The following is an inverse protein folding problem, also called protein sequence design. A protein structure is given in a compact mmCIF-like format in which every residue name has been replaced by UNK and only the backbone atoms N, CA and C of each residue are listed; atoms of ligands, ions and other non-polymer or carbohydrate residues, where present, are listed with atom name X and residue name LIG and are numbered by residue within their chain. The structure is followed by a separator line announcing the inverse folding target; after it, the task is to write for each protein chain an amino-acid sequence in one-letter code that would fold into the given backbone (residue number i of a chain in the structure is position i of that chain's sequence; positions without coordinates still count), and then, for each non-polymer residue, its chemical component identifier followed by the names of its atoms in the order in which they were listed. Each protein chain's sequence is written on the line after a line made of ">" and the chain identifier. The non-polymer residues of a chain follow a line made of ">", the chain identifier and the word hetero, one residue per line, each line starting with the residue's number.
data_IF_003051404792
#
_entry.id   IF_003051404792
#
_cell.length_a   1.000
_cell.length_b   1.000
_cell.length_c   1.000
_cell.angle_alpha   90.00
_cell.angle_beta   90.00
_cell.angle_gamma   90.00
#
_symmetry.space_group_name_H-M   'P 1'
#
loop_
_entity.id
_entity.type
_entity.pdbx_description
1 polymer ?
#
# COMPACT_ATOMS: atom_id res chain seq x y z
N UNK A 1 11.11 0.97 -58.31
CA UNK A 1 10.74 1.44 -57.50
C UNK A 1 11.24 2.45 -57.41
N UNK A 2 10.35 3.91 -56.81
CA UNK A 2 11.07 4.96 -57.07
C UNK A 2 11.87 5.67 -55.68
N UNK A 3 12.86 6.17 -55.96
CA UNK A 3 14.41 6.27 -54.80
C UNK A 3 13.66 6.84 -53.42
N UNK A 4 12.30 7.92 -53.68
CA UNK A 4 12.31 8.52 -52.97
C UNK A 4 11.25 7.78 -51.79
N UNK A 5 10.37 6.97 -52.14
CA UNK A 5 9.33 5.37 -51.67
C UNK A 5 10.43 4.70 -50.52
N UNK A 6 12.03 4.34 -51.05
CA UNK A 6 12.72 3.74 -50.33
C UNK A 6 13.59 4.76 -49.05
N UNK A 7 14.00 5.92 -49.37
CA UNK A 7 14.25 6.84 -48.04
C UNK A 7 12.58 6.93 -47.22
N UNK A 8 12.04 7.14 -47.88
CA UNK A 8 10.85 6.99 -46.72
C UNK A 8 10.46 5.47 -45.83
N UNK A 9 10.54 4.62 -46.42
CA UNK A 9 10.80 3.21 -45.42
C UNK A 9 12.22 3.60 -44.74
N UNK A 10 13.05 3.76 -45.88
CA UNK A 10 14.57 3.47 -44.80
C UNK A 10 14.95 4.49 -43.67
N UNK A 11 14.09 5.39 -43.80
CA UNK A 11 14.49 6.77 -42.69
C UNK A 11 12.90 6.70 -41.40
N UNK A 12 11.55 5.89 -42.29
CA UNK A 12 10.84 6.16 -41.38
C UNK A 12 10.68 4.89 -40.42
N UNK A 13 11.22 3.45 -40.95
CA UNK A 13 11.18 2.51 -39.94
C UNK A 13 12.49 2.77 -38.37
N UNK A 14 13.68 3.17 -38.38
CA UNK A 14 13.94 3.77 -37.52
C UNK A 14 13.40 4.56 -36.63
N UNK A 15 12.49 5.82 -37.41
CA UNK A 15 12.06 6.66 -36.75
C UNK A 15 10.93 6.22 -35.97
N UNK A 16 10.41 4.97 -36.09
CA UNK A 16 9.34 4.26 -35.49
C UNK A 16 9.44 3.64 -34.57
N UNK A 17 11.04 2.78 -34.36
CA UNK A 17 11.35 1.93 -33.61
C UNK A 17 12.42 3.06 -32.47
N UNK A 18 12.56 3.71 -32.90
CA UNK A 18 13.51 4.70 -31.87
C UNK A 18 12.14 5.32 -30.80
N UNK A 19 11.03 5.68 -31.33
CA UNK A 19 9.87 6.43 -30.77
C UNK A 19 9.03 5.44 -30.13
N UNK A 20 8.83 3.80 -30.71
CA UNK A 20 8.30 2.79 -29.64
C UNK A 20 8.97 1.88 -28.57
N UNK A 21 10.92 2.82 -28.33
CA UNK A 21 11.62 1.85 -27.76
C UNK A 21 11.82 2.80 -26.51
N UNK A 22 11.64 4.73 -26.96
CA UNK A 22 10.78 5.31 -26.45
C UNK A 22 10.10 5.37 -25.48
N UNK A 23 8.72 4.92 -26.13
CA UNK A 23 7.36 4.95 -25.14
C UNK A 23 7.59 3.63 -24.42
N UNK A 24 8.34 2.49 -24.49
CA UNK A 24 8.35 1.60 -23.85
C UNK A 24 8.96 1.85 -21.79
N UNK A 25 10.41 2.97 -23.06
CA UNK A 25 11.37 3.25 -21.87
C UNK A 25 10.76 3.85 -20.95
N UNK A 26 10.15 5.11 -21.05
CA UNK A 26 9.15 5.73 -20.58
C UNK A 26 7.67 5.25 -19.57
N UNK A 27 7.19 4.13 -20.38
CA UNK A 27 6.42 3.53 -19.70
C UNK A 27 7.05 2.76 -18.71
N UNK A 28 8.11 1.98 -18.69
CA UNK A 28 8.86 1.28 -17.75
C UNK A 28 9.06 1.71 -16.75
N UNK A 29 9.92 3.77 -17.01
CA UNK A 29 10.55 4.58 -16.45
C UNK A 29 9.07 4.38 -14.96
N UNK A 30 8.26 5.08 -15.84
CA UNK A 30 6.45 5.18 -15.34
C UNK A 30 6.03 3.93 -14.21
N UNK A 31 6.25 2.97 -14.59
CA UNK A 31 5.77 1.90 -13.87
C UNK A 31 6.71 1.29 -13.00
N UNK A 32 8.02 1.73 -12.71
CA UNK A 32 9.30 1.87 -11.37
C UNK A 32 9.32 2.40 -10.67
N UNK A 33 8.70 3.91 -11.13
CA UNK A 33 8.55 5.06 -10.45
C UNK A 33 6.57 4.75 -9.45
N UNK A 34 6.00 3.67 -10.11
CA UNK A 34 4.90 3.50 -9.00
C UNK A 34 5.17 2.66 -8.09
N UNK A 35 6.31 1.13 -8.61
CA UNK A 35 6.20 0.37 -7.86
C UNK A 35 7.29 1.11 -6.81
N UNK A 36 8.41 1.89 -6.98
CA UNK A 36 9.46 2.68 -5.71
C UNK A 36 8.41 3.36 -4.62
N UNK A 37 7.18 4.17 -5.35
CA UNK A 37 6.13 4.98 -4.54
C UNK A 37 5.76 3.99 -3.56
N UNK A 38 4.72 2.70 -4.37
CA UNK A 38 4.04 1.98 -3.54
C UNK A 38 5.03 0.84 -2.30
N UNK A 39 6.52 0.95 -2.82
CA UNK A 39 6.73 0.28 -1.44
C UNK A 39 7.55 1.41 -0.56
N UNK A 40 7.65 2.63 -1.32
CA UNK A 40 8.37 3.30 0.17
C UNK A 40 7.04 3.87 1.13
N UNK A 41 5.83 3.65 0.26
CA UNK A 41 4.94 3.58 1.96
C UNK A 41 4.36 2.44 2.12
N UNK A 42 4.44 1.68 2.14
CA UNK A 42 4.28 0.13 2.80
C UNK A 42 5.74 0.52 3.24
N UNK A 43 7.23 0.63 2.97
CA UNK A 43 8.12 0.27 4.34
C UNK A 43 8.13 1.35 5.49
N UNK A 44 7.32 2.65 5.42
CA UNK A 44 6.34 3.82 6.13
C UNK A 44 5.72 3.05 7.23
N UNK A 45 4.64 2.21 6.12
CA UNK A 45 3.76 1.34 7.45
C UNK A 45 4.12 0.50 8.30
N UNK A 46 5.12 -0.47 7.68
CA UNK A 46 6.16 -1.74 8.05
C UNK A 46 6.87 -1.08 9.88
N UNK A 47 7.76 -0.05 8.75
CA UNK A 47 8.21 0.93 10.26
C UNK A 47 7.39 1.41 11.15
N UNK A 48 6.58 1.97 11.22
CA UNK A 48 5.25 2.58 11.97
C UNK A 48 5.13 1.13 12.71
N UNK A 49 4.94 0.26 12.14
CA UNK A 49 4.28 -1.10 12.92
C UNK A 49 5.34 -1.56 13.95
N UNK A 50 6.59 -1.96 13.41
CA UNK A 50 7.34 -1.70 14.59
C UNK A 50 7.97 -1.29 15.56
N UNK A 51 7.90 0.26 15.02
CA UNK A 51 7.89 1.00 16.46
C UNK A 51 6.54 1.29 17.35
N UNK A 52 5.87 0.33 16.78
CA UNK A 52 5.03 0.41 18.32
C UNK A 52 5.33 -0.35 19.16
N UNK A 53 5.74 -1.51 19.04
CA UNK A 53 6.49 -2.50 19.94
C UNK A 53 7.53 -1.78 20.88
N UNK A 54 8.45 -0.84 19.99
CA UNK A 54 9.86 -0.12 20.76
C UNK A 54 9.21 0.85 21.59
N UNK A 55 8.08 1.90 21.25
CA UNK A 55 7.49 2.67 21.95
C UNK A 55 6.62 2.31 22.97
N UNK A 56 6.27 1.02 22.84
CA UNK A 56 5.15 0.40 23.87
C UNK A 56 6.27 0.07 25.06
N UNK A 57 7.67 -0.22 24.99
CA UNK A 57 8.83 -1.05 25.72
C UNK A 57 9.04 0.71 26.59
N UNK A 58 9.36 1.92 25.88
CA UNK A 58 9.40 2.89 26.71
C UNK A 58 8.73 3.58 28.20
N UNK A 59 9.56 4.43 28.76
CA UNK A 59 8.60 4.84 29.56
C UNK A 59 7.76 6.22 29.40
N UNK A 60 6.51 6.11 30.25
CA UNK A 60 4.91 6.46 30.14
C UNK A 60 5.10 7.84 29.30
N UNK A 61 6.68 8.73 30.29
CA UNK A 61 6.37 10.32 29.06
C UNK A 61 7.37 10.18 27.85
N UNK A 62 8.23 9.10 27.69
CA UNK A 62 8.59 9.14 26.13
C UNK A 62 7.40 8.33 25.00
N UNK A 63 6.39 7.65 25.53
CA UNK A 63 5.42 7.17 24.84
C UNK A 63 4.63 8.29 24.52
N UNK A 64 4.10 8.75 25.04
CA UNK A 64 3.18 10.52 24.88
C UNK A 64 3.92 11.26 23.85
N UNK A 65 4.84 11.52 23.58
CA UNK A 65 5.70 11.99 22.33
C UNK A 65 5.94 11.58 21.34
N UNK A 66 5.93 10.01 21.30
CA UNK A 66 6.25 8.89 20.24
C UNK A 66 4.82 8.61 20.27
N UNK A 67 3.81 8.84 19.16
CA UNK A 67 3.04 8.44 17.83
C UNK A 67 2.86 7.79 16.57
N UNK A 68 3.78 6.72 16.77
CA UNK A 68 3.96 5.53 15.76
C UNK A 68 2.60 4.95 14.89
N UNK A 69 1.54 5.67 15.87
CA UNK A 69 -0.23 5.44 15.51
C UNK A 69 -0.55 6.87 14.24
N UNK A 70 0.28 7.86 14.58
CA UNK A 70 -0.14 8.88 13.41
C UNK A 70 0.59 8.48 12.28
N UNK A 71 1.95 8.05 12.17
CA UNK A 71 2.65 7.69 11.12
C UNK A 71 1.64 6.93 10.19
N UNK A 72 1.38 5.63 11.00
CA UNK A 72 0.98 4.30 10.52
C UNK A 72 -0.64 5.29 9.70
N UNK A 73 -1.48 5.92 10.96
CA UNK A 73 -2.60 6.62 9.87
C UNK A 73 -2.34 7.24 8.39
N UNK A 74 -0.82 8.08 8.72
CA UNK A 74 -0.63 8.63 7.17
C UNK A 74 -0.75 7.77 6.29
N UNK A 75 -0.10 6.40 6.76
CA UNK A 75 0.73 5.89 5.38
C UNK A 75 -0.09 4.98 4.87
N UNK A 76 -1.14 4.96 5.44
CA UNK A 76 -2.32 3.60 5.13
C UNK A 76 -3.43 4.87 4.35
N UNK A 77 -3.13 6.32 4.98
CA UNK A 77 -3.91 7.10 3.95
C UNK A 77 -3.35 7.16 2.47
N UNK A 78 -2.57 7.78 2.50
CA UNK A 78 -1.21 7.59 1.34
C UNK A 78 -1.43 6.10 -0.03
N UNK A 79 -2.20 4.82 0.49
CA UNK A 79 -1.98 3.98 -0.32
C UNK A 79 -3.02 3.88 -0.91
N UNK A 80 -4.21 4.74 -0.65
CA UNK A 80 -5.19 5.38 -1.76
C UNK A 80 -4.62 5.88 -3.06
N UNK A 81 -3.47 6.50 -2.92
CA UNK A 81 -3.34 7.05 -3.74
C UNK A 81 -2.10 6.51 -5.10
N UNK A 82 -1.55 5.30 -4.34
CA UNK A 82 -0.75 4.65 -4.72
C UNK A 82 -1.17 3.13 -5.21
N UNK A 83 -1.96 2.82 -4.51
CA UNK A 83 -2.74 1.51 -5.20
C UNK A 83 -3.55 1.32 -6.06
N UNK A 84 -3.89 0.58 -7.08
CA UNK A 84 -5.21 0.46 -7.40
C UNK A 84 -6.42 0.09 -6.63
N UNK A 85 -7.94 0.73 -7.18
CA UNK A 85 -9.11 0.73 -6.90
C UNK A 85 -9.39 -0.75 -6.29
N UNK A 86 -9.07 -1.57 -7.06
CA UNK A 86 -9.24 -3.41 -6.87
C UNK A 86 -8.72 -3.76 -5.71
N UNK A 87 -7.73 -2.93 -5.26
CA UNK A 87 -6.75 -3.22 -3.82
C UNK A 87 -7.29 -2.23 -2.58
N UNK A 88 -8.26 -2.00 -2.58
CA UNK A 88 -8.92 -0.41 -1.27
C UNK A 88 -9.09 -1.18 -0.87
N UNK A 89 -9.97 -2.70 -0.94
CA UNK A 89 -10.26 -3.38 0.56
C UNK A 89 -9.38 -3.89 1.54
N UNK A 90 -7.56 -3.75 1.03
CA UNK A 90 -6.98 -3.93 2.36
C UNK A 90 -6.38 -2.52 2.52
N UNK A 91 -7.01 -1.61 1.75
CA UNK A 91 -6.54 0.06 2.40
C UNK A 91 -7.62 0.43 3.13
N UNK A 92 -8.86 0.06 3.11
CA UNK A 92 -10.23 -0.05 4.06
C UNK A 92 -9.78 -0.48 5.30
N UNK A 93 -9.73 -1.95 5.57
CA UNK A 93 -9.49 -3.23 6.45
C UNK A 93 -7.65 -2.63 6.94
N UNK A 94 -6.79 -1.58 6.81
CA UNK A 94 -5.73 -1.31 7.26
C UNK A 94 -6.02 -0.04 7.69
N UNK A 95 -6.73 0.98 7.15
CA UNK A 95 -7.50 2.22 8.03
C UNK A 95 -8.45 1.86 9.37
N UNK A 96 -9.68 0.74 9.34
CA UNK A 96 -9.74 0.63 10.67
C UNK A 96 -9.17 -0.08 11.75
N UNK A 97 -8.12 -1.25 11.73
CA UNK A 97 -6.87 -1.17 12.64
C UNK A 97 -6.23 -0.49 12.78
N UNK A 98 -5.54 0.46 11.43
CA UNK A 98 -4.82 1.89 12.48
C UNK A 98 -6.19 2.84 13.10
N UNK A 99 -7.03 2.47 12.78
CA UNK A 99 -8.07 3.40 14.25
C UNK A 99 -8.02 3.02 15.17
N UNK A 100 -8.36 1.80 15.04
CA UNK A 100 -8.05 0.44 16.54
C UNK A 100 -7.09 0.83 17.31
N UNK A 101 -6.08 1.07 16.86
CA UNK A 101 -4.47 1.33 16.93
C UNK A 101 -4.57 2.41 17.57
N UNK A 102 -5.34 3.44 17.24
CA UNK A 102 -5.44 4.84 17.93
C UNK A 102 -5.98 4.47 19.23
N UNK A 103 -6.87 3.94 19.31
CA UNK A 103 -8.05 4.01 20.34
C UNK A 103 -7.77 2.83 21.47
N UNK A 104 -6.63 2.11 21.00
CA UNK A 104 -7.05 0.59 22.05
C UNK A 104 -5.36 1.59 23.46
N UNK A 105 -5.83 1.03 24.33
CA UNK A 105 -5.46 1.27 25.88
C UNK A 105 -4.35 0.35 26.33
N UNK A 106 -4.33 -0.57 25.97
CA UNK A 106 -3.24 -1.62 26.50
C UNK A 106 -2.14 -1.77 25.71
N UNK A 107 -0.98 -2.53 26.38
CA UNK A 107 0.24 -2.71 25.37
C UNK A 107 -0.24 -3.50 24.25
N UNK A 108 -0.58 -4.67 25.06
CA UNK A 108 -0.83 -6.05 24.79
C UNK A 108 -1.69 -6.19 23.56
N UNK A 109 -3.06 -4.51 23.20
CA UNK A 109 -3.85 -5.13 22.43
C UNK A 109 -3.19 -3.73 20.97
N UNK A 110 -2.63 -3.29 21.49
CA UNK A 110 -1.91 -2.28 20.34
C UNK A 110 -0.55 -3.88 19.97
N UNK A 111 0.22 -4.43 20.90
CA UNK A 111 0.90 -5.20 19.87
C UNK A 111 0.06 -6.33 18.41
N UNK A 112 -0.66 -6.53 19.47
CA UNK A 112 -1.64 -7.63 19.02
C UNK A 112 -2.53 -7.14 17.27
N UNK A 113 -2.64 -5.62 17.62
CA UNK A 113 -2.94 -5.07 16.26
C UNK A 113 -2.07 -4.58 15.22
N UNK A 114 -0.89 -4.72 15.94
CA UNK A 114 0.18 -4.30 14.81
C UNK A 114 0.58 -5.55 14.19
N UNK A 115 1.25 -6.41 14.87
CA UNK A 115 1.10 -7.95 14.45
C UNK A 115 0.48 -8.55 13.47
N UNK A 116 -1.22 -8.46 13.96
CA UNK A 116 -2.14 -8.60 12.57
C UNK A 116 -2.06 -7.71 11.63
N UNK A 117 -1.83 -6.45 11.42
CA UNK A 117 -1.67 -5.43 10.52
C UNK A 117 -0.52 -6.02 9.76
N UNK A 118 0.47 -6.78 10.25
CA UNK A 118 1.91 -6.67 9.36
C UNK A 118 2.03 -8.06 8.56
N UNK A 119 1.55 -8.73 9.85
CA UNK A 119 0.97 -10.53 8.84
C UNK A 119 0.00 -10.57 8.02
N UNK A 120 -0.83 -9.69 7.86
CA UNK A 120 -1.58 -9.26 6.83
C UNK A 120 -1.51 -9.01 5.90
N UNK A 121 -0.31 -7.98 6.06
CA UNK A 121 0.32 -7.10 5.13
C UNK A 121 1.16 -8.18 4.11
N UNK A 122 1.91 -8.90 4.94
CA UNK A 122 2.64 -9.96 3.96
C UNK A 122 1.61 -10.94 3.68
N UNK A 123 0.52 -11.82 4.19
CA UNK A 123 -0.02 -12.45 3.65
C UNK A 123 -0.84 -12.09 2.18
N UNK A 124 -0.69 -10.47 2.27
CA UNK A 124 -1.34 -9.96 0.99
C UNK A 124 -0.28 -10.24 -0.44
N UNK A 125 0.80 -9.22 0.07
CA UNK A 125 1.88 -9.51 -1.06
C UNK A 125 2.07 -10.89 -1.39
N UNK A 126 2.47 -12.19 -0.50
CA UNK A 126 2.05 -13.41 -1.02
C UNK A 126 1.31 -13.93 -2.13
N UNK A 127 -0.51 -13.53 -1.24
CA UNK A 127 -1.87 -14.11 -1.97
C UNK A 127 -2.91 -13.03 -1.92
N UNK A 128 -2.55 -12.04 -3.02
CA UNK A 128 -3.53 -10.81 -3.02
C UNK A 128 -4.82 -11.34 -3.46
N UNK A 129 -5.29 -12.23 -4.71
CA UNK A 129 -6.91 -12.48 -4.58
C UNK A 129 -7.50 -13.54 -3.45
N UNK A 130 -6.74 -14.52 -2.79
CA UNK A 130 -7.48 -14.96 -1.40
C UNK A 130 -7.72 -13.98 -0.70
N UNK A 131 -6.57 -12.96 -0.36
CA UNK A 131 -6.33 -12.20 1.16
C UNK A 131 -7.93 -11.23 0.88
N UNK A 132 -7.84 -10.47 -0.99
CA UNK A 132 -8.73 -9.63 -0.57
C UNK A 132 -10.11 -10.50 -0.81
N UNK A 133 -10.63 -11.52 -1.31
CA UNK A 133 -12.01 -12.36 -0.37
C UNK A 133 -11.93 -12.35 1.03
N UNK A 134 -10.97 -12.84 1.57
CA UNK A 134 -10.82 -13.20 3.19
C UNK A 134 -11.29 -11.50 3.76
N UNK A 135 -10.50 -10.36 3.42
CA UNK A 135 -10.87 -9.30 3.94
C UNK A 135 -12.14 -8.79 3.69
N UNK A 136 -12.19 -8.62 2.37
CA UNK A 136 -13.90 -8.12 2.05
C UNK A 136 -15.03 -9.24 3.12
N UNK A 137 -14.84 -10.07 3.32
CA UNK A 137 -15.41 -11.47 4.34
C UNK A 137 -15.66 -10.65 5.79
N UNK A 138 -14.12 -10.55 6.13
CA UNK A 138 -13.83 -9.96 7.32
C UNK A 138 -14.77 -8.15 7.72
N UNK A 139 -14.34 -7.32 6.50
CA UNK A 139 -15.17 -6.14 6.79
C UNK A 139 -16.52 -6.30 6.60
N UNK A 140 -17.43 -6.81 5.93
CA UNK A 140 -18.78 -7.05 5.62
C UNK A 140 -19.12 -7.55 7.02
N UNK A 141 -18.47 -8.11 7.90
CA UNK A 141 -19.37 -9.06 9.35
C UNK A 141 -18.83 -7.79 10.24
N UNK A 142 -17.80 -6.87 10.18
CA UNK A 142 -18.19 -6.24 10.90
C UNK A 142 -19.03 -5.27 11.01
N UNK A 143 -19.54 -4.78 9.74
CA UNK A 143 -20.57 -3.72 9.30
C UNK A 143 -21.53 -4.28 9.93
N UNK A 144 -21.85 -5.54 9.91
CA UNK A 144 -23.36 -6.09 9.81
C UNK A 144 -23.42 -6.06 11.71
N UNK A 145 -22.15 -6.38 12.73
CA UNK A 145 -22.03 -6.23 14.03
C UNK A 145 -22.66 -4.43 14.38
N UNK A 146 -22.25 -3.67 13.09
CA UNK A 146 -22.29 -2.11 13.72
C UNK A 146 -24.07 -1.72 13.78
N UNK A 147 -24.72 -2.44 12.66
CA UNK A 147 -26.02 -2.47 12.26
C UNK A 147 -26.89 -3.26 13.41
N UNK A 148 -26.75 -4.76 14.00
CA UNK A 148 -27.41 -5.44 14.73
C UNK A 148 -27.10 -4.68 16.24
N UNK A 149 -26.39 -3.81 16.39
CA UNK A 149 -26.32 -2.85 18.04
C UNK A 149 -27.12 -1.53 17.75
N UNK A 150 -27.52 -1.26 16.75
CA UNK A 150 -28.01 0.49 16.56
C UNK A 150 -29.56 0.01 16.15
#
# INVERSE_FOLDING_TARGET
>A
MEPWVVALLAAGIPAFAAALTYAISEWLRARRASSDRRAAVFARLETGLERVAIVETMPRLLRRWKRPDVAIVQATTSLFEVLPRREWVLVYWLAEEAYRLTVARGFEERAQIATRMSSTILAWRMRRRRMRERLAIDLASREQTILDYS
#
